data_IF_878988130796
#
_entry.id   IF_878988130796
#
_cell.length_a   1.000
_cell.length_b   1.000
_cell.length_c   1.000
_cell.angle_alpha   90.00
_cell.angle_beta   90.00
_cell.angle_gamma   90.00
#
_symmetry.space_group_name_H-M   'P 1'
#
loop_
_entity.id
_entity.type
_entity.pdbx_description
1 polymer ?
#
# COMPACT_ATOMS: atom_id res chain seq x y z
N UNK A 1 36.59 18.33 7.16
CA UNK A 1 36.63 17.84 5.48
C UNK A 1 37.57 16.83 5.31
N UNK A 2 36.49 15.62 5.33
CA UNK A 2 37.29 14.45 4.88
C UNK A 2 37.84 14.45 3.39
N UNK A 3 39.10 13.94 2.86
CA UNK A 3 39.39 13.59 1.66
C UNK A 3 38.68 12.56 1.40
N UNK A 4 37.11 12.77 0.39
CA UNK A 4 36.98 11.87 -1.05
C UNK A 4 38.24 11.49 -1.90
N UNK A 5 39.03 10.63 -1.12
CA UNK A 5 40.04 10.08 -1.93
C UNK A 5 38.95 9.12 -2.78
N UNK A 6 39.94 9.10 -4.16
CA UNK A 6 39.43 7.96 -4.80
C UNK A 6 38.80 6.30 -4.15
N UNK A 7 40.15 6.11 -3.17
CA UNK A 7 39.84 4.44 -2.86
C UNK A 7 38.34 5.06 -1.95
N UNK A 8 38.13 5.74 -1.26
CA UNK A 8 36.94 5.65 -0.89
C UNK A 8 35.56 5.50 -1.80
N UNK A 9 35.73 5.90 -3.35
CA UNK A 9 34.70 5.89 -3.90
C UNK A 9 35.40 4.53 -4.71
N UNK A 10 36.10 3.52 -4.70
CA UNK A 10 36.12 2.60 -4.80
C UNK A 10 35.89 1.14 -4.04
N UNK A 11 36.20 1.70 -2.88
CA UNK A 11 35.61 0.79 -1.55
C UNK A 11 34.16 0.94 -1.45
N UNK A 12 33.34 1.90 -1.92
CA UNK A 12 32.08 2.13 -1.53
C UNK A 12 31.52 1.23 -3.01
N UNK A 13 32.03 1.44 -4.21
CA UNK A 13 31.64 0.57 -5.43
C UNK A 13 32.22 -0.71 -5.43
N UNK A 14 32.80 -1.27 -4.81
CA UNK A 14 33.09 -2.93 -4.56
C UNK A 14 32.05 -2.93 -3.62
N UNK A 15 31.64 -2.46 -2.62
CA UNK A 15 30.19 -2.78 -1.05
C UNK A 15 29.02 -3.31 -2.00
N UNK A 16 29.33 -1.98 -3.50
CA UNK A 16 27.49 -2.07 -4.18
C UNK A 16 27.84 -3.45 -4.77
N UNK A 17 28.84 -3.58 -5.85
CA UNK A 17 28.88 -4.74 -6.46
C UNK A 17 28.71 -6.14 -5.45
N UNK A 18 29.50 -6.29 -4.76
CA UNK A 18 28.88 -7.28 -3.95
C UNK A 18 27.46 -7.34 -3.62
N UNK A 19 26.69 -6.03 -2.88
CA UNK A 19 25.30 -6.21 -2.41
C UNK A 19 24.40 -6.75 -4.03
N UNK A 20 24.83 -6.18 -5.31
CA UNK A 20 23.87 -6.57 -6.47
C UNK A 20 24.17 -8.32 -6.33
N UNK A 21 25.23 -8.86 -6.07
CA UNK A 21 25.42 -10.55 -6.27
C UNK A 21 24.95 -10.60 -5.53
N UNK A 22 24.32 -10.49 -3.93
CA UNK A 22 23.54 -10.56 -2.70
C UNK A 22 24.07 -10.90 -1.75
N UNK A 23 25.64 -10.13 -1.82
CA UNK A 23 26.35 -10.30 -0.84
C UNK A 23 26.22 -8.76 0.28
N UNK A 24 25.77 -8.82 1.41
CA UNK A 24 25.50 -7.87 2.14
C UNK A 24 26.16 -6.84 3.33
N UNK A 25 27.16 -8.24 3.25
CA UNK A 25 28.43 -8.05 4.00
C UNK A 25 29.13 -6.48 4.60
N UNK A 26 29.44 -5.93 3.47
CA UNK A 26 29.80 -4.61 3.70
C UNK A 26 29.06 -3.70 3.43
N UNK A 27 27.79 -3.87 3.77
CA UNK A 27 26.76 -2.49 3.39
C UNK A 27 25.63 -2.55 4.83
N UNK A 28 25.23 -1.62 5.53
CA UNK A 28 24.52 -1.41 6.10
C UNK A 28 22.61 -1.55 6.27
N UNK A 29 22.02 -2.60 5.80
CA UNK A 29 20.76 -3.01 4.87
C UNK A 29 19.91 -2.79 6.04
N UNK A 30 19.09 -1.45 5.56
CA UNK A 30 17.82 -0.64 7.17
C UNK A 30 16.59 -1.52 6.14
N UNK A 31 16.07 -2.88 6.79
CA UNK A 31 15.23 -2.91 6.49
C UNK A 31 13.66 -2.64 7.15
N UNK A 32 12.73 -1.59 6.77
CA UNK A 32 12.27 -1.22 7.22
C UNK A 32 10.50 -2.12 6.46
N UNK A 33 10.12 -3.04 7.94
CA UNK A 33 8.90 -3.54 7.66
C UNK A 33 7.58 -2.36 6.92
N UNK A 34 6.88 -3.12 6.17
CA UNK A 34 5.72 -2.84 5.59
C UNK A 34 4.84 -2.95 6.90
N UNK A 35 3.94 -1.78 7.69
CA UNK A 35 2.74 -2.03 8.34
C UNK A 35 1.64 -1.71 7.37
N UNK A 36 0.80 -2.74 7.37
CA UNK A 36 -0.54 -3.42 6.21
C UNK A 36 -1.14 -3.26 7.19
N UNK A 37 -2.66 -1.93 6.71
CA UNK A 37 -3.58 -1.49 7.78
C UNK A 37 -4.18 -2.68 7.81
N UNK A 38 -4.92 -3.03 8.95
CA UNK A 38 -5.80 -3.87 9.66
C UNK A 38 -6.78 -3.35 9.15
N UNK A 39 -7.58 -3.67 7.42
CA UNK A 39 -8.86 -3.85 7.47
C UNK A 39 -9.50 -5.13 7.82
N UNK A 40 -11.27 -4.97 8.12
CA UNK A 40 -11.75 -6.44 7.72
C UNK A 40 -13.27 -5.80 7.73
N UNK A 41 -13.91 -7.20 6.93
CA UNK A 41 -15.42 -7.32 6.76
C UNK A 41 -16.17 -6.12 7.12
N UNK A 42 -16.27 -6.05 8.75
CA UNK A 42 -16.87 -5.03 9.16
C UNK A 42 -16.97 -3.82 8.94
N UNK A 43 -15.90 -3.29 8.99
CA UNK A 43 -15.04 -1.82 9.04
C UNK A 43 -15.74 -1.86 7.56
N UNK A 44 -15.23 -2.75 6.08
CA UNK A 44 -15.49 -2.08 5.20
C UNK A 44 -16.87 -2.09 5.08
N UNK A 45 -17.73 -3.14 5.02
CA UNK A 45 -19.20 -2.72 5.07
C UNK A 45 -19.74 -1.32 5.84
N UNK A 46 -19.39 -1.21 7.01
CA UNK A 46 -19.97 0.07 7.84
C UNK A 46 -19.32 1.09 7.26
N UNK A 47 -18.07 1.48 6.64
CA UNK A 47 -17.28 2.75 5.58
C UNK A 47 -18.62 2.94 4.59
N UNK A 48 -19.08 1.66 3.77
CA UNK A 48 -19.70 1.57 3.12
C UNK A 48 -20.73 1.94 3.07
N UNK A 49 -21.35 1.68 4.46
CA UNK A 49 -23.15 1.88 4.63
C UNK A 49 -23.01 3.46 5.19
N UNK A 50 -21.87 4.52 5.94
CA UNK A 50 -22.37 5.24 6.67
C UNK A 50 -21.68 6.62 5.41
N UNK A 51 -21.52 5.96 4.21
CA UNK A 51 -21.21 7.17 3.26
C UNK A 51 -22.31 7.14 1.93
N UNK A 52 -23.28 6.08 2.39
CA UNK A 52 -24.51 5.48 1.66
C UNK A 52 -24.08 5.19 0.26
N UNK A 53 -23.49 4.90 0.09
CA UNK A 53 -22.61 3.87 -0.83
C UNK A 53 -23.63 2.29 -1.42
N UNK A 54 -23.56 1.94 -3.18
CA UNK A 54 -23.82 0.98 -2.69
C UNK A 54 -22.65 0.12 -2.93
N UNK A 55 -22.90 -1.54 -2.65
CA UNK A 55 -21.97 -2.52 -3.57
C UNK A 55 -20.86 -2.15 -4.54
N UNK A 56 -21.71 -2.16 -5.70
CA UNK A 56 -21.63 -1.59 -6.96
C UNK A 56 -20.58 -0.02 -7.15
N UNK A 57 -20.92 1.04 -6.52
CA UNK A 57 -20.63 1.93 -6.37
C UNK A 57 -19.30 1.65 -5.57
N UNK A 58 -19.25 1.19 -4.31
CA UNK A 58 -17.42 1.02 -3.67
C UNK A 58 -16.43 0.26 -4.67
N UNK A 59 -17.19 -0.72 -5.44
CA UNK A 59 -16.20 -1.66 -6.03
C UNK A 59 -15.86 -0.31 -7.48
N UNK A 60 -16.28 0.42 -7.89
CA UNK A 60 -15.79 1.48 -9.03
C UNK A 60 -14.98 2.58 -8.52
N UNK A 61 -15.30 3.11 -7.19
CA UNK A 61 -14.10 3.54 -6.89
C UNK A 61 -12.86 2.72 -6.25
N UNK A 62 -13.24 1.48 -6.13
CA UNK A 62 -11.72 0.70 -5.69
C UNK A 62 -11.33 0.24 -7.01
N UNK A 63 -11.64 0.30 -8.05
CA UNK A 63 -11.36 -0.37 -9.42
C UNK A 63 -11.05 -2.12 -9.64
N UNK A 64 -12.15 -2.54 -8.29
CA UNK A 64 -12.43 -3.86 -8.01
C UNK A 64 -13.79 -4.34 -9.41
N UNK A 65 -13.98 -5.70 -9.24
CA UNK A 65 -15.35 -6.10 -8.99
C UNK A 65 -16.30 -6.36 -8.26
N UNK A 66 -17.69 -5.61 -8.64
CA UNK A 66 -18.65 -5.80 -7.27
C UNK A 66 -18.32 -6.99 -5.99
N UNK A 67 -18.18 -8.38 -7.02
CA UNK A 67 -17.93 -9.54 -6.65
C UNK A 67 -17.20 -9.84 -5.47
N UNK A 68 -16.03 -8.75 -5.85
CA UNK A 68 -14.71 -8.75 -5.06
C UNK A 68 -15.29 -8.07 -3.37
N UNK A 69 -15.59 -6.60 -3.63
CA UNK A 69 -16.26 -6.16 -2.69
C UNK A 69 -17.73 -7.10 -1.56
N UNK A 70 -18.21 -7.70 -2.23
CA UNK A 70 -19.37 -8.46 -1.61
C UNK A 70 -18.33 -9.72 -1.23
N UNK A 71 -17.25 -10.67 -1.27
CA UNK A 71 -16.90 -11.45 -0.97
C UNK A 71 -16.09 -10.78 0.30
N UNK A 72 -15.57 -9.54 -0.08
CA UNK A 72 -14.67 -8.82 1.49
C UNK A 72 -15.94 -8.48 2.62
N UNK A 73 -17.09 -7.93 1.95
CA UNK A 73 -17.76 -7.44 3.12
C UNK A 73 -18.22 -9.26 4.32
N UNK A 74 -18.64 -9.87 3.37
CA UNK A 74 -19.25 -11.11 3.88
C UNK A 74 -17.38 -12.23 5.14
N UNK A 75 -16.58 -11.42 4.89
CA UNK A 75 -15.48 -12.18 5.06
C UNK A 75 -14.58 -13.17 4.44
N UNK A 76 -15.20 -13.85 3.10
CA UNK A 76 -14.67 -14.77 2.06
C UNK A 76 -13.39 -14.55 1.85
N UNK A 77 -12.99 -13.64 1.85
CA UNK A 77 -11.91 -13.16 1.13
C UNK A 77 -11.52 -11.75 1.84
N UNK A 78 -9.88 -11.63 1.64
CA UNK A 78 -9.89 -10.09 2.31
C UNK A 78 -9.15 -9.08 0.99
N UNK A 79 -9.53 -7.53 0.88
CA UNK A 79 -8.36 -7.01 0.19
C UNK A 79 -7.08 -7.35 0.06
N UNK A 80 -6.24 -7.16 -0.69
CA UNK A 80 -4.85 -6.94 -0.31
C UNK A 80 -3.95 -6.02 -0.51
N UNK A 81 -2.77 -6.15 -0.04
CA UNK A 81 -2.49 -4.84 1.18
C UNK A 81 -2.60 -3.05 0.03
N UNK A 82 -2.48 -3.51 -0.97
CA UNK A 82 -3.10 -1.80 -2.07
C UNK A 82 -4.24 -1.64 -1.68
N UNK A 83 -4.78 -2.69 -1.59
CA UNK A 83 -6.48 -2.32 -1.71
C UNK A 83 -6.87 -1.84 -0.31
N UNK A 84 -6.33 -2.40 0.61
CA UNK A 84 -6.21 -2.04 2.36
C UNK A 84 -5.53 -0.60 2.71
N UNK A 85 -4.72 -0.52 1.67
CA UNK A 85 -3.88 1.02 1.70
C UNK A 85 -4.93 1.89 1.26
N UNK A 86 -5.47 1.83 0.49
CA UNK A 86 -6.75 2.72 -0.57
C UNK A 86 -7.82 3.04 0.62
N UNK A 87 -8.76 1.76 1.06
CA UNK A 87 -9.55 1.43 2.51
C UNK A 87 -9.12 2.38 3.15
N UNK A 88 -7.94 2.28 3.78
CA UNK A 88 -7.55 3.13 4.52
C UNK A 88 -7.04 4.37 4.41
N UNK A 89 -6.88 5.24 3.56
CA UNK A 89 -7.01 6.23 3.10
C UNK A 89 -7.95 7.29 3.10
N UNK A 90 -8.89 6.31 2.39
CA UNK A 90 -10.21 6.95 1.94
C UNK A 90 -11.22 6.54 3.67
N UNK A 91 -10.96 5.91 4.67
CA UNK A 91 -11.72 6.01 5.52
C UNK A 91 -11.12 7.08 6.46
N UNK A 92 -10.05 7.19 6.59
CA UNK A 92 -8.97 8.57 7.06
C UNK A 92 -9.15 9.75 6.65
N UNK A 93 -9.71 9.91 5.27
CA UNK A 93 -10.24 10.96 4.31
C UNK A 93 -11.34 11.16 3.63
N UNK A 94 -12.59 10.95 4.61
CA UNK A 94 -13.60 10.41 3.50
C UNK A 94 -13.99 11.59 2.37
N UNK A 95 -14.07 12.58 2.55
CA UNK A 95 -14.19 13.87 1.76
C UNK A 95 -13.07 13.29 0.29
N UNK A 96 -12.11 12.59 -0.22
CA UNK A 96 -11.92 12.07 -1.11
C UNK A 96 -12.77 11.18 -2.62
N UNK A 97 -13.66 10.64 -1.14
CA UNK A 97 -14.67 10.35 -2.24
C UNK A 97 -15.35 10.98 -3.27
N UNK A 98 -15.45 12.39 -3.01
CA UNK A 98 -16.03 13.51 -4.02
C UNK A 98 -15.08 13.71 -5.07
N UNK A 99 -14.06 13.24 -5.04
CA UNK A 99 -12.63 13.11 -6.40
C UNK A 99 -13.13 12.01 -6.84
N UNK A 100 -13.20 10.72 -6.22
CA UNK A 100 -13.25 9.44 -7.01
C UNK A 100 -14.92 9.67 -7.59
N UNK A 101 -15.68 9.84 -7.09
CA UNK A 101 -17.25 10.50 -7.83
C UNK A 101 -16.57 11.02 -9.39
N UNK A 102 -16.76 10.26 -10.47
CA UNK A 102 -16.58 10.26 -11.54
C UNK A 102 -17.94 11.52 -11.92
N UNK A 103 -17.85 12.64 -12.43
CA UNK A 103 -19.23 13.24 -13.10
C UNK A 103 -19.27 12.72 -14.56
N UNK A 104 -19.78 11.91 -14.50
CA UNK A 104 -20.51 11.69 -15.92
C UNK A 104 -21.94 12.59 -16.11
#
# INVERSE_FOLDING_TARGET
MGNLSDETLDQSLNALNKLADGDDSDVTIMRVPLKIPNINAKSIKFFRDQHHLTQQRLAVELGVSVRTVQSWEIGRSNPNGSAKRLLQVLMDNPELLDHLFTHE
#
